data_IF_305439453113
#
_entry.id   IF_305439453113
#
_cell.length_a   1.000
_cell.length_b   1.000
_cell.length_c   1.000
_cell.angle_alpha   90.00
_cell.angle_beta   90.00
_cell.angle_gamma   90.00
#
_symmetry.space_group_name_H-M   'P 1'
#
loop_
_entity.id
_entity.type
_entity.pdbx_description
1 polymer ?
#
# COMPACT_ATOMS: atom_id res chain seq x y z
N UNK A 1 11.96 -15.29 5.83
CA UNK A 1 13.15 -14.30 5.83
C UNK A 1 13.16 -13.32 6.85
N UNK A 2 14.08 -13.07 7.72
CA UNK A 2 14.50 -11.83 8.92
C UNK A 2 14.75 -10.88 8.47
N UNK A 3 13.69 -9.57 9.31
CA UNK A 3 14.11 -8.57 8.71
C UNK A 3 15.57 -7.87 8.58
N UNK A 4 16.62 -8.24 9.53
CA UNK A 4 17.70 -8.10 9.53
C UNK A 4 18.75 -8.74 8.46
N UNK A 5 18.26 -9.42 7.55
CA UNK A 5 18.54 -9.92 6.41
C UNK A 5 18.45 -9.23 4.59
N UNK A 6 17.48 -8.43 5.13
CA UNK A 6 16.74 -7.29 4.19
C UNK A 6 18.35 -6.15 4.29
N UNK A 7 18.59 -5.70 5.72
CA UNK A 7 19.50 -4.46 5.54
C UNK A 7 20.66 -4.90 5.00
N UNK A 8 21.12 -6.19 4.69
CA UNK A 8 22.32 -6.44 4.03
C UNK A 8 22.65 -6.32 2.54
N UNK A 9 21.43 -6.97 1.93
CA UNK A 9 20.95 -7.17 0.44
C UNK A 9 20.77 -5.72 -0.40
N UNK A 10 19.64 -5.33 0.20
CA UNK A 10 19.26 -4.20 -0.33
C UNK A 10 20.23 -2.79 -0.04
N UNK A 11 20.86 -2.45 0.98
CA UNK A 11 21.79 -1.26 0.75
C UNK A 11 23.20 -1.87 0.43
N UNK A 12 23.73 -2.91 0.08
CA UNK A 12 24.77 -3.05 -0.92
C UNK A 12 24.72 -3.36 -2.24
N UNK A 13 23.67 -2.86 -2.80
CA UNK A 13 24.24 -2.53 -4.42
C UNK A 13 24.46 -1.60 -4.37
N UNK A 14 26.14 -1.38 -4.71
CA UNK A 14 26.57 -0.24 -5.21
C UNK A 14 25.98 0.39 -6.38
N UNK A 15 25.41 0.74 -6.49
CA UNK A 15 24.33 1.72 -7.66
C UNK A 15 25.52 2.53 -8.24
N UNK A 16 26.65 2.21 -8.11
CA UNK A 16 27.60 3.00 -9.31
C UNK A 16 28.02 1.95 -9.83
N UNK A 17 28.10 0.67 -9.59
CA UNK A 17 28.42 -0.38 -10.57
C UNK A 17 27.99 -0.85 -11.52
N UNK A 18 26.50 -0.27 -11.66
CA UNK A 18 25.66 -1.01 -12.75
C UNK A 18 25.58 0.04 -13.82
N UNK A 19 26.50 -0.55 -14.78
CA UNK A 19 26.61 0.22 -16.81
C UNK A 19 25.00 -0.27 -17.11
N UNK A 20 24.17 -0.58 -17.38
CA UNK A 20 23.28 -0.95 -17.80
C UNK A 20 21.94 -1.71 -16.86
N UNK A 21 21.06 -1.53 -16.73
CA UNK A 21 19.71 -1.53 -15.97
C UNK A 21 18.69 -2.24 -16.99
N UNK A 22 18.58 -3.44 -17.42
CA UNK A 22 17.80 -3.99 -18.04
C UNK A 22 16.05 -3.42 -17.78
N UNK A 23 15.74 -3.60 -16.72
CA UNK A 23 14.24 -3.17 -16.22
C UNK A 23 13.89 -2.17 -17.12
N UNK A 24 12.89 -2.07 -17.48
CA UNK A 24 11.68 -0.94 -17.35
C UNK A 24 10.76 -0.71 -16.89
N UNK A 25 10.58 -1.54 -15.86
CA UNK A 25 9.36 -1.38 -14.48
C UNK A 25 9.88 -1.71 -13.06
N UNK A 26 9.80 -1.10 -12.11
CA UNK A 26 10.19 -1.65 -10.60
C UNK A 26 8.53 -1.49 -9.90
N UNK A 27 8.02 -2.64 -9.29
CA UNK A 27 7.25 -2.78 -8.18
C UNK A 27 7.51 -2.67 -7.42
N UNK A 28 7.26 -1.36 -5.99
CA UNK A 28 7.69 -1.69 -5.10
C UNK A 28 6.89 -2.11 -4.04
N UNK A 29 6.92 -3.19 -3.11
CA UNK A 29 6.13 -4.08 -2.67
C UNK A 29 6.54 -3.77 -1.05
N UNK A 30 7.51 -3.18 -1.03
CA UNK A 30 8.72 -3.53 0.17
C UNK A 30 8.04 -2.61 1.49
N UNK A 31 7.61 -2.66 2.19
CA UNK A 31 7.03 -1.27 3.47
C UNK A 31 7.38 -2.90 4.51
N UNK A 32 7.95 -2.05 6.12
CA UNK A 32 7.62 -2.10 7.14
C UNK A 32 6.13 -2.12 7.39
N UNK A 33 5.28 -3.19 7.92
CA UNK A 33 3.68 -3.05 8.04
C UNK A 33 3.64 -3.35 9.51
N UNK A 34 4.26 -3.10 10.69
CA UNK A 34 3.95 -3.22 12.23
C UNK A 34 3.01 -2.09 12.03
N UNK A 35 1.73 -1.97 12.10
CA UNK A 35 1.08 -0.86 12.17
C UNK A 35 1.52 -0.33 13.46
N UNK A 36 1.19 -0.55 14.72
CA UNK A 36 1.47 -0.25 15.53
C UNK A 36 2.52 -0.38 16.49
N UNK A 37 3.63 -0.41 15.43
CA UNK A 37 5.21 -0.57 16.10
C UNK A 37 5.52 0.57 16.76
N UNK A 38 6.32 0.87 17.76
CA UNK A 38 7.09 1.73 18.20
C UNK A 38 8.39 2.30 17.41
N UNK A 39 8.76 1.45 16.47
CA UNK A 39 9.99 1.02 15.97
C UNK A 39 10.13 2.38 15.07
N UNK A 40 10.46 3.53 15.06
CA UNK A 40 10.65 4.52 14.19
C UNK A 40 11.18 4.27 13.12
N UNK A 41 12.90 3.73 13.93
CA UNK A 41 13.82 3.99 12.87
C UNK A 41 13.42 2.95 11.43
N UNK A 42 12.86 1.50 11.79
CA UNK A 42 12.55 0.91 11.17
C UNK A 42 11.61 1.10 9.72
N UNK A 43 10.52 1.80 10.50
CA UNK A 43 9.41 2.63 9.41
C UNK A 43 9.98 3.63 8.65
N UNK A 44 10.46 4.51 9.33
CA UNK A 44 11.24 5.32 8.49
C UNK A 44 12.38 4.94 7.69
N UNK A 45 13.33 4.01 7.68
CA UNK A 45 14.50 3.56 6.66
C UNK A 45 13.72 2.95 5.48
N UNK A 46 12.81 1.88 5.86
CA UNK A 46 11.90 0.73 5.29
C UNK A 46 11.11 2.34 4.33
N UNK A 47 10.00 2.87 5.11
CA UNK A 47 8.91 3.59 4.16
C UNK A 47 9.12 4.68 3.75
N UNK A 48 10.01 5.44 4.01
CA UNK A 48 10.59 6.81 3.60
C UNK A 48 12.15 6.34 3.12
N UNK A 49 13.04 6.41 3.91
CA UNK A 49 14.86 6.38 2.75
C UNK A 49 14.42 5.42 1.82
N UNK A 50 14.31 4.30 1.84
CA UNK A 50 14.66 3.05 1.09
C UNK A 50 13.60 3.62 -0.30
N UNK A 51 12.17 4.44 0.00
CA UNK A 51 11.52 4.73 -1.65
C UNK A 51 12.27 5.98 -2.00
N UNK A 52 12.95 7.10 -1.05
CA UNK A 52 13.45 7.83 -2.09
C UNK A 52 15.09 7.64 -2.83
N UNK A 53 15.68 6.62 -2.26
CA UNK A 53 17.00 5.79 -2.78
C UNK A 53 15.88 4.96 -4.24
N UNK A 54 15.03 4.72 -3.68
CA UNK A 54 14.89 3.62 -5.21
C UNK A 54 14.19 4.95 -6.38
N UNK A 55 13.41 6.06 -5.85
CA UNK A 55 12.87 6.94 -6.80
C UNK A 55 14.47 7.53 -7.52
N UNK A 56 15.15 8.00 -6.92
CA UNK A 56 16.70 8.34 -6.94
C UNK A 56 17.00 7.31 -8.11
N UNK A 57 17.18 6.04 -7.92
CA UNK A 57 17.50 4.77 -9.10
C UNK A 57 16.37 4.47 -10.36
N UNK A 58 15.60 5.01 -10.21
CA UNK A 58 14.24 4.78 -11.12
C UNK A 58 14.55 5.87 -12.22
N UNK A 59 14.32 7.36 -11.79
CA UNK A 59 14.35 8.71 -12.25
C UNK A 59 16.12 8.30 -13.15
N UNK A 60 17.33 7.77 -12.69
CA UNK A 60 18.50 7.67 -13.33
C UNK A 60 18.60 7.04 -14.54
N UNK A 61 17.84 5.63 -13.97
CA UNK A 61 17.35 4.43 -15.18
C UNK A 61 16.35 4.68 -16.32
N UNK A 62 15.61 5.89 -15.71
CA UNK A 62 14.49 6.14 -16.88
C UNK A 62 13.45 5.01 -16.77
N UNK A 63 13.37 4.19 -15.02
CA UNK A 63 12.73 3.10 -15.47
C UNK A 63 11.02 3.80 -14.36
N UNK A 64 10.27 2.82 -14.84
CA UNK A 64 9.04 3.47 -14.25
C UNK A 64 8.24 2.72 -12.86
N UNK A 65 8.40 3.46 -11.72
CA UNK A 65 8.45 2.97 -10.91
C UNK A 65 6.92 2.94 -10.06
N UNK A 66 6.51 1.51 -9.88
CA UNK A 66 5.30 1.02 -9.21
C UNK A 66 5.48 1.17 -7.97
N UNK A 67 4.83 2.11 -6.82
CA UNK A 67 4.76 2.46 -5.21
C UNK A 67 3.79 1.80 -4.58
N UNK A 68 3.90 0.86 -4.48
CA UNK A 68 2.06 0.30 -3.68
C UNK A 68 2.56 0.81 -1.98
N UNK A 69 1.22 1.61 -2.00
CA UNK A 69 0.74 2.74 -0.59
C UNK A 69 -0.39 1.83 -0.16
N UNK A 70 -0.31 2.91 1.05
CA UNK A 70 -2.03 2.33 1.68
C UNK A 70 -3.12 3.30 1.71
N UNK A 71 -4.41 2.42 1.64
CA UNK A 71 -5.66 2.83 2.16
C UNK A 71 -6.14 3.63 3.44
N UNK A 72 -5.02 3.24 4.17
CA UNK A 72 -4.79 4.08 5.66
C UNK A 72 -4.57 5.44 5.94
N UNK A 73 -3.63 6.00 4.95
CA UNK A 73 -3.82 7.34 4.65
C UNK A 73 -5.05 7.87 4.93
N UNK A 74 -5.86 7.59 4.55
CA UNK A 74 -7.20 7.84 4.81
C UNK A 74 -8.79 7.57 5.58
N UNK A 75 -7.49 6.94 6.64
CA UNK A 75 -8.17 6.70 7.50
C UNK A 75 -8.77 7.40 9.06
N UNK A 76 -9.89 7.06 9.60
CA UNK A 76 -10.41 8.48 10.38
C UNK A 76 -11.07 9.57 9.61
N UNK A 77 -10.65 9.77 8.47
CA UNK A 77 -11.70 11.10 7.44
C UNK A 77 -13.22 10.72 7.28
N UNK A 78 -13.54 11.90 6.53
CA UNK A 78 -14.68 11.44 5.97
C UNK A 78 -14.49 10.06 4.90
N UNK A 79 -15.62 9.40 4.45
CA UNK A 79 -15.19 8.28 4.05
C UNK A 79 -15.41 8.12 2.41
N UNK A 80 -15.46 7.33 1.37
CA UNK A 80 -14.65 7.82 0.15
C UNK A 80 -14.46 8.74 -0.78
N UNK A 81 -12.76 8.79 0.22
CA UNK A 81 -11.82 10.02 -0.62
C UNK A 81 -11.16 9.26 -2.06
N UNK A 82 -11.26 10.33 -2.64
CA UNK A 82 -10.75 10.48 -3.92
C UNK A 82 -9.05 10.64 -3.77
N UNK A 83 -8.31 9.93 -5.12
CA UNK A 83 -7.11 10.05 -5.00
C UNK A 83 -6.06 12.31 -5.00
N UNK A 84 -7.58 12.82 -5.38
CA UNK A 84 -6.78 14.19 -5.47
C UNK A 84 -7.11 14.89 -4.14
N UNK A 85 -7.77 14.36 -2.83
CA UNK A 85 -7.74 14.52 -1.71
C UNK A 85 -6.57 14.86 -0.83
N UNK A 86 -5.91 15.45 -0.08
CA UNK A 86 -4.52 14.86 0.51
C UNK A 86 -4.88 13.78 1.66
N UNK A 87 -4.33 13.13 2.17
CA UNK A 87 -4.10 12.35 2.68
C UNK A 87 -3.82 13.00 4.10
N UNK A 88 -4.46 12.44 5.32
CA UNK A 88 -4.60 13.09 6.54
C UNK A 88 -4.17 12.39 7.70
N UNK A 89 -4.14 11.17 7.62
CA UNK A 89 -3.98 10.16 8.72
C UNK A 89 -2.64 9.91 9.06
N UNK A 90 -2.45 10.14 9.98
CA UNK A 90 -0.74 9.95 10.18
C UNK A 90 -0.54 9.91 11.81
N UNK A 91 -1.53 9.11 12.35
CA UNK A 91 -1.34 8.85 13.76
C UNK A 91 -0.20 7.93 14.76
N UNK A 92 0.34 7.05 13.72
CA UNK A 92 1.49 6.08 13.69
C UNK A 92 2.44 6.07 12.91
N UNK A 93 3.79 5.49 13.43
CA UNK A 93 4.52 5.51 12.26
C UNK A 93 4.68 5.35 11.09
N UNK A 94 3.76 3.85 10.70
CA UNK A 94 3.28 2.99 9.71
C UNK A 94 2.48 4.57 8.94
N UNK A 95 1.34 4.84 9.20
CA UNK A 95 0.48 5.49 8.60
C UNK A 95 1.55 7.17 7.61
N UNK A 96 2.25 7.59 8.98
CA UNK A 96 3.16 8.74 8.50
C UNK A 96 3.96 8.64 7.87
N UNK A 97 5.20 7.40 7.91
CA UNK A 97 5.75 7.48 6.88
C UNK A 97 5.51 6.31 5.49
N UNK A 98 4.60 6.01 5.11
CA UNK A 98 4.03 5.52 4.28
C UNK A 98 3.92 7.11 3.55
N UNK A 99 2.77 7.40 4.01
CA UNK A 99 2.19 9.14 3.79
C UNK A 99 3.44 9.79 3.07
N UNK A 100 4.43 9.81 4.15
CA UNK A 100 6.03 10.60 3.31
C UNK A 100 6.41 10.06 2.16
N UNK A 101 6.38 8.52 2.19
CA UNK A 101 6.94 7.63 0.53
C UNK A 101 6.20 7.91 -0.45
N UNK A 102 4.27 7.71 -0.49
CA UNK A 102 3.46 8.28 -0.88
C UNK A 102 4.25 9.60 -1.56
N UNK A 103 4.05 10.87 -0.59
CA UNK A 103 3.72 11.82 -1.25
C UNK A 103 5.61 11.84 -1.93
N UNK A 104 6.74 11.38 -2.14
CA UNK A 104 8.25 12.08 -2.18
C UNK A 104 7.90 11.46 -3.66
N UNK A 105 7.25 10.06 -3.82
CA UNK A 105 6.96 9.51 -5.52
C UNK A 105 6.52 10.60 -6.01
N UNK A 106 5.00 11.07 -5.78
CA UNK A 106 4.44 11.86 -6.51
C UNK A 106 5.31 13.44 -7.03
N UNK A 107 5.93 13.80 -6.01
CA UNK A 107 6.71 14.68 -6.43
C UNK A 107 8.37 14.69 -7.08
N UNK A 108 8.91 13.71 -6.69
CA UNK A 108 10.11 13.37 -7.06
C UNK A 108 10.32 12.42 -8.45
N UNK A 109 9.54 11.43 -8.47
CA UNK A 109 9.98 10.31 -9.07
C UNK A 109 9.17 10.89 -10.66
N UNK A 110 9.81 10.50 -11.95
CA UNK A 110 9.57 11.64 -13.27
C UNK A 110 8.79 10.19 -13.95
N UNK A 111 8.51 9.24 -13.44
CA UNK A 111 7.32 7.85 -14.02
C UNK A 111 7.13 6.86 -12.93
N UNK A 112 5.81 7.48 -12.65
CA UNK A 112 5.62 6.72 -11.54
C UNK A 112 4.25 6.20 -11.57
N UNK A 113 3.53 5.19 -11.33
CA UNK A 113 2.22 4.61 -10.61
C UNK A 113 1.89 4.74 -8.64
N UNK A 114 1.46 5.35 -7.91
CA UNK A 114 1.24 4.97 -7.26
C UNK A 114 0.20 4.51 -6.74
N UNK A 115 -0.50 3.04 -5.83
CA UNK A 115 -1.53 2.23 -5.85
C UNK A 115 -1.80 2.49 -4.53
N UNK A 116 -2.57 2.97 -3.74
CA UNK A 116 -3.35 3.42 -2.95
C UNK A 116 -3.94 1.87 -2.31
N UNK A 117 -4.18 0.79 -1.57
CA UNK A 117 -4.86 0.01 -1.55
C UNK A 117 -4.23 -1.19 -0.18
N UNK A 118 -5.73 -1.66 0.48
CA UNK A 118 -5.47 -2.95 1.23
C UNK A 118 -5.65 -4.25 0.98
N UNK A 119 -4.91 -5.61 1.56
CA UNK A 119 -5.01 -6.26 0.74
C UNK A 119 -4.45 -7.65 2.35
N UNK A 120 -5.50 -8.60 2.07
CA UNK A 120 -5.18 -9.80 3.18
C UNK A 120 -4.94 -11.21 2.72
N UNK A 121 -4.38 -11.47 3.74
CA UNK A 121 -3.82 -13.01 3.11
C UNK A 121 -5.42 -13.82 2.76
N UNK A 122 -5.11 -15.37 1.99
CA UNK A 122 -5.94 -16.09 2.17
C UNK A 122 -5.71 -17.46 2.26
N UNK A 123 -6.04 -18.11 3.16
CA UNK A 123 -7.46 -18.14 3.90
C UNK A 123 -7.44 -16.90 4.97
N UNK A 124 -7.81 -16.25 5.75
CA UNK A 124 -8.00 -15.55 6.43
C UNK A 124 -7.53 -16.06 7.42
N UNK A 125 -6.51 -15.41 8.53
CA UNK A 125 -5.82 -15.89 9.22
C UNK A 125 -6.10 -15.94 10.72
N UNK A 126 -6.43 -14.52 10.78
CA UNK A 126 -6.90 -14.58 12.65
C UNK A 126 -8.24 -15.27 12.93
N UNK A 127 -8.67 -15.22 14.01
CA UNK A 127 -9.94 -15.75 14.70
C UNK A 127 -10.83 -14.50 14.60
N UNK A 128 -10.98 -13.46 15.09
CA UNK A 128 -11.72 -12.47 14.68
C UNK A 128 -11.61 -11.53 14.08
N UNK A 129 -12.34 -11.11 13.22
CA UNK A 129 -12.30 -9.82 12.36
C UNK A 129 -13.10 -8.97 12.87
N UNK A 130 -12.98 -7.47 12.50
CA UNK A 130 -14.26 -6.26 12.97
C UNK A 130 -15.12 -6.63 11.94
N UNK A 131 -16.46 -6.47 12.30
CA UNK A 131 -17.89 -6.20 11.94
C UNK A 131 -18.06 -4.28 11.74
N UNK A 132 -17.36 -3.82 12.21
CA UNK A 132 -17.33 -2.43 12.43
C UNK A 132 -16.00 -1.21 11.60
N UNK A 133 -15.55 -1.97 11.59
CA UNK A 133 -14.64 -1.38 10.30
C UNK A 133 -14.56 -1.53 8.48
N UNK A 134 -14.94 -0.46 7.90
CA UNK A 134 -15.48 -0.76 6.95
C UNK A 134 -14.47 -0.22 5.36
N UNK A 135 -14.16 -1.07 4.32
CA UNK A 135 -13.00 -0.42 3.63
C UNK A 135 -13.28 -1.47 1.91
N UNK A 136 -12.42 -0.80 1.34
CA UNK A 136 -12.66 -1.77 -0.42
C UNK A 136 -11.65 -3.06 -0.22
N UNK A 137 -11.08 -3.30 0.98
CA UNK A 137 -9.85 -4.30 1.01
C UNK A 137 -10.32 -5.97 0.07
N UNK A 138 -9.22 -6.39 -0.28
CA UNK A 138 -9.71 -7.89 -0.69
C UNK A 138 -9.09 -8.91 -0.40
N UNK A 139 -8.48 -10.03 -1.00
CA UNK A 139 -7.65 -10.66 -0.71
C UNK A 139 -6.28 -10.77 -1.83
N UNK A 140 -5.25 -11.22 -1.62
CA UNK A 140 -4.26 -10.87 -2.17
C UNK A 140 -3.73 -11.18 -3.81
N UNK A 141 -4.57 -11.78 -3.82
CA UNK A 141 -5.03 -12.61 -5.36
C UNK A 141 -5.97 -11.49 -6.10
N UNK A 142 -6.80 -10.99 -5.28
CA UNK A 142 -7.77 -10.36 -6.02
C UNK A 142 -7.08 -9.15 -6.59
N UNK A 143 -6.51 -8.08 -5.17
CA UNK A 143 -5.88 -6.75 -5.52
C UNK A 143 -4.26 -6.70 -6.55
N UNK A 144 -4.05 -8.02 -6.17
CA UNK A 144 -2.66 -8.33 -7.42
C UNK A 144 -3.44 -7.93 -8.71
N UNK A 145 -4.42 -8.98 -8.93
CA UNK A 145 -4.92 -9.17 -10.60
C UNK A 145 -5.88 -7.57 -10.90
N UNK A 146 -6.13 -6.61 -10.43
CA UNK A 146 -6.16 -4.77 -10.57
C UNK A 146 -5.02 -4.44 -10.66
N UNK A 147 -4.09 -4.84 -9.90
CA UNK A 147 -2.73 -3.84 -10.31
C UNK A 147 -2.18 -4.35 -11.17
N UNK A 148 -2.18 -5.64 -11.67
CA UNK A 148 -1.64 -6.41 -12.54
C UNK A 148 -1.94 -5.23 -14.10
N UNK A 149 -3.77 -5.50 -14.10
CA UNK A 149 -4.43 -4.88 -15.27
C UNK A 149 -3.93 -3.18 -15.37
N UNK A 150 -4.10 -2.56 -14.27
CA UNK A 150 -3.55 -0.90 -13.84
C UNK A 150 -2.10 -1.06 -15.10
N UNK A 151 -0.99 -1.96 -14.23
CA UNK A 151 -0.09 -1.59 -14.75
C UNK A 151 0.33 -2.41 -16.58
N UNK A 152 -0.29 -3.78 -16.80
CA UNK A 152 -0.08 -3.37 -18.46
C UNK A 152 -1.50 -2.62 -19.46
N UNK A 153 -2.24 -2.21 -18.42
CA UNK A 153 -2.99 -0.64 -19.50
C UNK A 153 -2.53 0.63 -19.35
N UNK A 154 -0.47 0.40 -18.74
CA UNK A 154 0.00 1.11 -18.98
C UNK A 154 -0.68 2.41 -17.63
N UNK A 155 -1.03 2.51 -17.00
CA UNK A 155 -1.81 3.73 -16.16
C UNK A 155 -0.99 4.40 -15.24
N UNK A 156 -1.03 5.89 -15.24
CA UNK A 156 0.34 6.64 -14.25
C UNK A 156 -0.70 7.29 -13.41
N UNK A 157 0.33 8.38 -12.39
CA UNK A 157 -0.18 8.91 -11.24
C UNK A 157 -0.85 8.15 -10.52
N UNK A 158 -1.87 8.58 -9.61
CA UNK A 158 -2.08 8.05 -8.26
C UNK A 158 -3.40 6.81 -8.36
N UNK A 159 -3.83 5.62 -7.82
CA UNK A 159 -4.80 5.07 -8.11
C UNK A 159 -5.33 4.55 -6.64
N UNK A 160 -6.68 4.65 -6.11
CA UNK A 160 -7.42 3.89 -5.23
C UNK A 160 -7.68 2.63 -5.82
N UNK A 161 -7.09 1.41 -5.32
CA UNK A 161 -7.00 -0.06 -5.33
C UNK A 161 -8.34 -0.85 -4.70
N UNK A 162 -9.03 -1.53 -4.76
CA UNK A 162 -10.12 -2.29 -4.53
C UNK A 162 -10.83 -2.51 -4.95
N UNK A 163 -12.19 -3.41 -4.07
CA UNK A 163 -13.34 -3.99 -4.90
C UNK A 163 -14.58 -3.64 -4.10
N UNK A 164 -15.48 -3.80 -4.14
CA UNK A 164 -16.85 -3.27 -3.34
C UNK A 164 -16.42 -2.81 -1.82
N UNK A 165 -17.20 -1.87 -1.16
CA UNK A 165 -17.15 -1.99 0.26
C UNK A 165 -17.64 -2.79 0.87
N UNK A 166 -17.00 -2.97 2.15
CA UNK A 166 -17.40 -4.58 3.28
C UNK A 166 -16.64 -4.13 4.14
N UNK A 167 -17.34 -5.05 5.70
CA UNK A 167 -16.50 -5.09 6.73
C UNK A 167 -15.04 -5.86 6.51
N UNK A 168 -14.51 -6.06 7.45
CA UNK A 168 -13.41 -6.69 7.50
C UNK A 168 -13.89 -8.39 8.26
N UNK A 169 -15.39 -8.33 8.89
CA UNK A 169 -15.87 -9.72 8.94
C UNK A 169 -16.07 -10.39 7.69
N UNK A 170 -17.01 -9.72 6.86
CA UNK A 170 -18.04 -10.19 5.83
C UNK A 170 -16.43 -10.51 4.76
N UNK A 171 -15.71 -10.05 4.63
CA UNK A 171 -14.43 -11.05 4.24
C UNK A 171 -13.61 -11.94 4.58
N UNK A 172 -13.55 -11.77 5.78
CA UNK A 172 -13.38 -13.26 6.52
C UNK A 172 -13.92 -14.46 6.38
N UNK A 173 -15.33 -14.21 7.01
CA UNK A 173 -15.96 -15.23 6.83
C UNK A 173 -15.86 -16.06 5.34
N UNK A 174 -15.62 -15.51 3.83
CA UNK A 174 -15.48 -15.95 2.51
C UNK A 174 -14.59 -17.12 2.58
N UNK A 175 -13.39 -17.25 3.52
CA UNK A 175 -12.44 -17.98 3.24
C UNK A 175 -11.96 -18.65 4.94
N UNK A 176 -12.25 -18.07 5.90
CA UNK A 176 -12.33 -18.84 7.16
C UNK A 176 -14.03 -18.59 7.91
N UNK A 177 -14.89 -19.53 7.80
CA UNK A 177 -16.07 -19.27 8.69
C UNK A 177 -16.05 -19.55 9.82
N UNK A 178 -14.55 -19.82 10.64
CA UNK A 178 -14.59 -20.09 12.09
C UNK A 178 -14.75 -18.71 12.99
N UNK A 179 -14.04 -17.65 11.73
CA UNK A 179 -13.65 -16.42 12.03
C UNK A 179 -15.08 -15.52 13.46
N UNK A 180 -14.94 -15.26 14.09
CA UNK A 180 -15.80 -14.41 15.06
C UNK A 180 -15.65 -12.98 14.84
N UNK A 181 -16.88 -12.24 15.16
CA UNK A 181 -17.09 -10.95 14.96
C UNK A 181 -16.50 -10.49 16.23
N UNK A 182 -15.94 -9.24 15.94
CA UNK A 182 -15.48 -7.84 17.11
C UNK A 182 -15.42 -7.19 16.83
N UNK A 183 -15.33 -6.17 17.71
CA UNK A 183 -15.19 -4.35 17.43
C UNK A 183 -14.22 -3.80 17.66
N UNK A 184 -14.20 -2.79 16.51
CA UNK A 184 -12.56 -2.14 16.63
C UNK A 184 -12.77 -1.37 18.41
N UNK A 185 -13.92 -0.94 19.12
CA UNK A 185 -13.65 -0.56 20.54
C UNK A 185 -12.18 -0.61 21.17
N UNK A 186 -11.72 0.33 21.77
CA UNK A 186 -10.66 0.46 22.61
C UNK A 186 -9.66 -0.04 22.02
N UNK A 187 -9.05 0.25 20.21
CA UNK A 187 -8.19 -0.18 19.32
C UNK A 187 -7.72 1.12 18.78
N UNK A 188 -6.44 1.69 18.13
CA UNK A 188 -6.33 2.89 17.75
C UNK A 188 -7.07 2.43 15.76
N UNK A 189 -7.17 1.24 15.89
CA UNK A 189 -8.05 1.31 14.04
C UNK A 189 -9.00 2.16 13.86
N UNK A 190 -9.03 2.91 12.37
CA UNK A 190 -9.79 3.52 12.02
C UNK A 190 -10.91 3.11 11.93
N UNK A 191 -12.27 4.00 11.84
CA UNK A 191 -13.55 3.48 11.77
C UNK A 191 -13.28 3.05 10.28
N UNK A 192 -13.50 3.55 9.40
CA UNK A 192 -13.32 3.58 8.20
C UNK A 192 -11.98 4.06 7.06
N UNK A 193 -11.73 2.87 6.04
CA UNK A 193 -10.38 3.54 5.18
C UNK A 193 -11.03 3.19 4.13
N UNK A 194 -12.01 3.37 3.49
CA UNK A 194 -12.97 3.63 2.20
C UNK A 194 -12.59 4.62 1.74
N UNK A 195 -12.26 4.18 0.49
CA UNK A 195 -11.63 4.91 -0.83
C UNK A 195 -12.82 5.44 -1.89
N UNK A 196 -12.83 6.39 -2.66
CA UNK A 196 -13.60 6.17 -3.85
C UNK A 196 -12.39 5.24 -4.92
N UNK A 197 -13.14 4.76 -5.66
CA UNK A 197 -12.41 3.67 -6.39
C UNK A 197 -12.79 3.83 -7.76
N UNK A 198 -14.03 5.18 -8.39
CA UNK A 198 -14.41 5.51 -9.30
C UNK A 198 -13.21 5.55 -10.50
N UNK A 199 -12.15 6.10 -10.73
CA UNK A 199 -11.28 6.24 -11.15
C UNK A 199 -10.97 5.04 -11.66
N UNK A 200 -10.44 4.25 -10.96
CA UNK A 200 -9.58 2.92 -11.40
C UNK A 200 -11.02 1.99 -12.03
N UNK A 201 -12.05 1.89 -11.61
CA UNK A 201 -13.46 1.19 -12.40
C UNK A 201 -13.23 2.08 -13.71
N UNK A 202 -13.38 3.05 -13.81
CA UNK A 202 -13.57 3.59 -15.29
C UNK A 202 -12.17 3.21 -16.26
N UNK A 203 -11.05 3.30 -15.86
CA UNK A 203 -10.14 2.83 -16.34
C UNK A 203 -9.69 1.91 -17.08
N UNK A 204 -10.23 0.85 -16.07
CA UNK A 204 -10.37 -0.45 -15.95
C UNK A 204 -11.93 -1.14 -17.16
N UNK A 205 -12.49 -0.16 -16.99
CA UNK A 205 -14.29 -0.48 -17.79
C UNK A 205 -15.08 -1.87 -17.09
N UNK A 206 -14.75 -1.81 -15.77
CA UNK A 206 -15.95 -2.67 -15.33
C UNK A 206 -16.18 -1.86 -13.79
#
# INVERSE_FOLDING_TARGET
TKPEEWDKHLLKVEFGAIQHCPYSVIVNCIADTDTYSNKRDSHWNINYKGVDDLVEFCNKWKIKLIHISTDYLYGGGLPNKTENEVPSHCENWYSYTKLLGDAHVQLKSKNYLVIRCSFKPSPFPFEKAFNDVTGNFDYTDKIAKLIIKLITNKATGIFNVGTEAKTLYELAIKTNPKVLPTTRRGTPFPNSVLMNISKMKNFLKI
#
